data_IF_258491223227
#
_entry.id   IF_258491223227
#
_cell.length_a   1.000
_cell.length_b   1.000
_cell.length_c   1.000
_cell.angle_alpha   90.00
_cell.angle_beta   90.00
_cell.angle_gamma   90.00
#
_symmetry.space_group_name_H-M   'P 1'
#
loop_
_entity.id
_entity.type
_entity.pdbx_description
1 polymer ?
#
# COMPACT_ATOMS: atom_id res chain seq x y z
N UNK A 1 5.66 4.30 -20.00
CA UNK A 1 6.12 4.62 -18.88
C UNK A 1 4.74 5.72 -18.13
N UNK A 2 3.99 5.04 -17.86
CA UNK A 2 2.89 5.92 -17.24
C UNK A 2 2.26 4.99 -15.54
N UNK A 3 3.69 3.97 -15.25
CA UNK A 3 3.04 3.37 -14.46
C UNK A 3 3.81 3.37 -12.60
N UNK A 4 4.47 4.12 -12.73
CA UNK A 4 4.51 4.56 -11.80
C UNK A 4 4.03 5.62 -10.24
N UNK A 5 3.63 6.46 -10.80
CA UNK A 5 2.63 7.50 -10.11
C UNK A 5 2.03 8.43 -11.52
N UNK A 6 0.72 7.29 -11.95
CA UNK A 6 -0.06 7.94 -13.30
C UNK A 6 -0.06 9.20 -13.16
N UNK A 7 0.01 10.17 -14.15
CA UNK A 7 -0.76 11.50 -14.34
C UNK A 7 -2.28 11.02 -13.80
N UNK A 8 -2.39 11.78 -12.59
CA UNK A 8 -4.06 11.62 -11.72
C UNK A 8 -4.67 12.85 -12.83
N UNK A 9 -5.72 12.67 -13.71
CA UNK A 9 -6.92 13.88 -14.17
C UNK A 9 -7.22 14.82 -13.04
N UNK A 10 -6.71 15.95 -13.30
CA UNK A 10 -7.35 16.85 -12.58
C UNK A 10 -8.42 17.02 -11.26
N UNK A 11 -9.28 16.01 -11.98
CA UNK A 11 -10.42 16.01 -10.91
C UNK A 11 -10.37 14.64 -9.94
N UNK A 12 -9.43 13.93 -10.24
CA UNK A 12 -9.13 12.79 -8.95
C UNK A 12 -8.34 13.78 -8.00
N UNK A 13 -8.00 15.17 -8.06
CA UNK A 13 -7.40 15.58 -7.04
C UNK A 13 -8.31 15.99 -6.19
N UNK A 14 -9.38 16.10 -6.03
CA UNK A 14 -10.60 16.71 -5.48
C UNK A 14 -11.27 15.45 -4.62
N UNK A 15 -10.42 14.34 -4.45
CA UNK A 15 -10.37 12.98 -3.16
C UNK A 15 -9.83 13.99 -1.75
N UNK A 16 -8.73 14.65 -1.96
CA UNK A 16 -8.78 14.94 -1.17
C UNK A 16 -8.59 16.08 -0.33
N UNK A 17 -9.09 16.36 1.20
CA UNK A 17 -9.11 17.44 1.56
C UNK A 17 -8.36 18.38 1.36
N UNK A 18 -8.71 19.73 1.38
CA UNK A 18 -7.61 20.71 0.78
C UNK A 18 -6.78 21.09 1.65
N UNK A 19 -6.58 20.68 3.29
CA UNK A 19 -5.74 21.12 3.52
C UNK A 19 -4.40 19.94 3.72
N UNK A 20 -5.01 18.59 4.13
CA UNK A 20 -4.48 17.53 3.67
C UNK A 20 -3.68 17.78 2.68
N UNK A 21 -3.94 17.97 1.49
CA UNK A 21 -3.29 18.73 0.22
C UNK A 21 -1.89 19.15 0.06
N UNK A 22 -2.70 20.51 0.78
CA UNK A 22 -1.64 21.38 1.36
C UNK A 22 -0.25 21.62 1.82
N UNK A 23 -0.64 19.76 2.79
CA UNK A 23 0.59 19.47 3.39
C UNK A 23 1.33 18.58 2.45
N UNK A 24 0.83 17.76 1.79
CA UNK A 24 1.49 17.39 0.76
C UNK A 24 2.43 17.78 0.03
N UNK A 25 1.74 18.88 -0.42
CA UNK A 25 2.32 19.74 -1.43
C UNK A 25 3.43 20.35 -0.76
N UNK A 26 3.44 21.19 0.25
CA UNK A 26 4.36 21.45 1.38
C UNK A 26 5.54 20.42 1.62
N UNK A 27 5.17 19.27 1.78
CA UNK A 27 6.18 18.21 2.18
C UNK A 27 6.82 18.20 1.15
N UNK A 28 6.12 18.10 -0.38
CA UNK A 28 6.91 17.95 -1.77
C UNK A 28 7.93 19.03 -2.24
N UNK A 29 8.02 20.39 -1.69
CA UNK A 29 8.36 21.24 -1.84
C UNK A 29 10.01 21.19 -0.74
N UNK A 30 9.65 20.46 -0.05
CA UNK A 30 11.25 20.41 0.41
C UNK A 30 12.20 19.70 0.37
N UNK A 31 13.64 20.16 -0.31
CA UNK A 31 14.42 19.00 -0.65
C UNK A 31 14.79 18.04 -0.22
N UNK A 32 14.92 18.27 1.49
CA UNK A 32 15.61 16.63 2.18
C UNK A 32 13.99 15.56 2.36
N UNK A 33 13.11 15.91 2.02
CA UNK A 33 11.77 15.05 2.21
C UNK A 33 11.70 14.58 0.74
N UNK A 34 11.89 15.42 -0.43
CA UNK A 34 12.26 14.52 -1.44
C UNK A 34 13.27 13.82 -2.07
N UNK A 35 14.36 14.21 -1.12
CA UNK A 35 15.21 13.11 -0.94
C UNK A 35 15.79 11.87 -0.38
N UNK A 36 15.14 12.62 0.24
CA UNK A 36 14.65 11.11 1.39
C UNK A 36 13.61 9.87 0.77
N UNK A 37 12.60 10.44 0.02
CA UNK A 37 11.63 9.29 -0.74
C UNK A 37 12.30 8.84 -1.44
N UNK A 38 13.21 9.77 -2.64
CA UNK A 38 14.40 9.18 -3.41
C UNK A 38 15.47 8.02 -2.95
N UNK A 39 15.30 8.19 -1.78
CA UNK A 39 16.15 7.03 -1.33
C UNK A 39 15.72 6.18 -0.58
N UNK A 40 13.94 5.82 -0.34
CA UNK A 40 13.03 4.73 -0.12
C UNK A 40 12.92 4.06 -1.45
N UNK A 41 12.99 4.78 -2.56
CA UNK A 41 12.83 4.07 -3.71
C UNK A 41 13.95 3.48 -4.19
N UNK A 42 15.29 4.12 -3.46
CA UNK A 42 16.10 3.21 -3.90
C UNK A 42 16.32 2.03 -2.95
N UNK A 43 16.61 2.28 -2.22
CA UNK A 43 16.48 1.00 -0.54
C UNK A 43 15.07 -0.13 -1.34
N UNK A 44 14.22 -0.01 -1.35
CA UNK A 44 13.38 -0.73 -2.24
C UNK A 44 13.86 -1.71 -3.40
N UNK A 45 14.96 -0.84 -4.31
CA UNK A 45 15.50 -1.59 -5.49
C UNK A 45 16.53 -2.37 -5.16
N UNK A 46 16.71 -2.32 -3.71
CA UNK A 46 18.33 -2.74 -3.13
C UNK A 46 18.15 -3.68 -1.85
N UNK A 47 18.01 -2.92 -0.84
CA UNK A 47 18.37 -3.77 0.31
C UNK A 47 17.78 -4.19 0.47
N UNK A 48 16.44 -3.57 0.79
CA UNK A 48 14.95 -4.65 0.77
C UNK A 48 14.52 -5.36 0.55
N UNK A 49 15.15 -5.63 -0.64
CA UNK A 49 15.03 -7.22 -1.50
C UNK A 49 16.08 -7.91 -0.98
N UNK A 50 17.29 -7.93 -0.71
CA UNK A 50 18.06 -8.68 -0.01
C UNK A 50 17.86 -9.07 1.34
N UNK A 51 17.22 -8.05 2.31
CA UNK A 51 16.33 -8.41 3.41
C UNK A 51 15.54 -9.18 2.90
N UNK A 52 14.44 -8.89 2.39
CA UNK A 52 13.17 -9.62 1.75
C UNK A 52 13.79 -11.18 1.50
N UNK A 53 14.63 -11.16 1.12
CA UNK A 53 14.72 -12.71 0.22
C UNK A 53 15.66 -13.74 1.41
N UNK A 54 16.35 -12.62 2.31
CA UNK A 54 17.16 -13.46 3.50
C UNK A 54 15.90 -13.75 4.34
N UNK A 55 14.91 -12.99 4.52
CA UNK A 55 13.61 -13.88 5.64
C UNK A 55 13.48 -15.07 4.49
N UNK A 56 13.16 -14.80 3.45
CA UNK A 56 12.45 -16.15 2.62
C UNK A 56 13.43 -17.12 2.68
N UNK A 57 14.50 -17.07 2.90
CA UNK A 57 15.96 -18.34 2.51
C UNK A 57 15.74 -18.80 4.33
N UNK A 58 15.61 -17.72 5.06
CA UNK A 58 15.53 -18.17 6.86
C UNK A 58 14.49 -18.70 7.17
N UNK A 59 12.98 -18.65 6.15
CA UNK A 59 11.96 -19.19 6.89
C UNK A 59 11.37 -17.91 8.12
N UNK A 60 11.97 -16.75 8.12
CA UNK A 60 11.33 -15.23 8.66
C UNK A 60 10.15 -15.01 8.03
N UNK A 61 8.57 -15.97 8.42
CA UNK A 61 7.43 -15.39 7.84
C UNK A 61 6.84 -14.51 8.84
N UNK A 62 5.46 -13.64 8.21
CA UNK A 62 4.34 -13.46 9.32
C UNK A 62 3.90 -14.05 9.75
N UNK A 63 3.62 -13.62 11.17
CA UNK A 63 3.23 -14.81 12.22
C UNK A 63 1.67 -14.14 12.55
N UNK A 64 1.60 -13.01 12.74
CA UNK A 64 0.19 -12.62 13.08
C UNK A 64 -1.19 -12.52 11.80
N UNK A 65 -2.13 -12.38 12.26
CA UNK A 65 -2.90 -12.22 11.51
C UNK A 65 -3.28 -11.36 10.46
N UNK A 66 -3.70 -11.53 9.05
CA UNK A 66 -3.34 -10.36 7.80
C UNK A 66 -4.36 -9.97 7.22
N UNK A 67 -5.01 -8.58 7.18
CA UNK A 67 -6.01 -8.41 6.44
C UNK A 67 -5.27 -7.31 5.01
N UNK A 68 -5.58 -7.61 3.84
CA UNK A 68 -5.07 -7.32 2.60
C UNK A 68 -6.31 -6.59 1.84
N UNK A 69 -6.43 -5.37 1.98
CA UNK A 69 -7.03 -4.21 1.28
C UNK A 69 -6.45 -3.42 0.14
N UNK A 70 -7.21 -3.68 -0.84
CA UNK A 70 -6.34 -3.19 -2.09
C UNK A 70 -7.47 -2.74 -2.95
N UNK A 71 -6.89 -1.40 -4.08
CA UNK A 71 -7.89 -0.74 -5.17
C UNK A 71 -8.01 -1.76 -6.16
N UNK A 72 -9.56 -1.76 -6.53
CA UNK A 72 -10.36 -2.21 -7.17
C UNK A 72 -10.04 -1.78 -8.61
N UNK A 73 -9.41 -0.48 -8.95
CA UNK A 73 -9.16 0.42 -9.83
C UNK A 73 -7.78 -0.04 -10.36
N UNK A 74 -7.04 -0.55 -9.39
CA UNK A 74 -5.66 -0.23 -9.72
C UNK A 74 -4.48 -0.99 -9.78
N UNK A 75 -3.47 -1.18 -9.96
CA UNK A 75 -2.37 -2.12 -10.90
C UNK A 75 -2.75 -3.73 -9.57
N UNK A 76 -2.88 -3.61 -8.50
CA UNK A 76 -3.07 -4.76 -7.65
C UNK A 76 -3.96 -5.61 -8.48
N UNK A 77 -5.61 -5.16 -8.28
CA UNK A 77 -5.89 -5.96 -9.01
C UNK A 77 -6.39 -6.63 -10.30
N UNK A 78 -5.39 -5.87 -11.28
CA UNK A 78 -5.02 -6.45 -12.51
C UNK A 78 -4.09 -7.13 -12.65
N UNK A 79 -3.35 -7.13 -11.56
CA UNK A 79 -1.84 -7.43 -12.42
C UNK A 79 -1.13 -8.79 -11.08
N UNK A 80 -2.11 -8.97 -10.32
CA UNK A 80 -1.80 -9.84 -8.94
C UNK A 80 -3.28 -10.34 -7.87
N UNK A 81 -2.75 -11.50 -7.43
CA UNK A 81 -3.58 -12.07 -6.28
C UNK A 81 -3.29 -11.65 -5.36
N UNK A 82 -3.59 -10.48 -4.98
CA UNK A 82 -3.16 -9.74 -3.35
C UNK A 82 -2.71 -10.55 -2.49
N UNK A 83 -3.71 -11.61 -1.87
CA UNK A 83 -4.28 -12.43 -1.02
C UNK A 83 -3.19 -13.89 -1.05
N UNK A 84 -3.39 -14.17 -2.51
CA UNK A 84 -2.04 -15.40 -2.47
C UNK A 84 -0.53 -14.98 -2.52
N UNK A 85 -0.84 -13.73 -2.73
CA UNK A 85 1.12 -13.25 -2.62
C UNK A 85 0.97 -13.12 -1.03
N UNK A 86 0.41 -12.89 -0.14
CA UNK A 86 0.94 -12.56 1.12
C UNK A 86 0.53 -13.66 2.36
N UNK A 87 0.03 -14.99 1.42
CA UNK A 87 -0.18 -16.34 1.63
C UNK A 87 1.12 -17.05 1.68
N UNK A 88 2.01 -16.45 0.76
CA UNK A 88 3.25 -17.11 -0.02
C UNK A 88 4.46 -16.54 1.26
N UNK A 89 3.96 -15.55 2.00
CA UNK A 89 5.39 -15.01 3.04
C UNK A 89 4.41 -15.08 4.64
N UNK A 90 3.78 -15.71 4.98
CA UNK A 90 3.00 -15.65 6.09
C UNK A 90 2.87 -17.26 6.50
N UNK A 91 2.97 -17.57 7.82
CA UNK A 91 3.03 -18.57 7.96
C UNK A 91 1.87 -19.75 7.53
N UNK A 92 2.12 -21.06 7.54
CA UNK A 92 0.46 -21.72 7.21
C UNK A 92 -0.66 -21.40 8.14
N UNK A 93 -0.46 -21.21 9.25
CA UNK A 93 -1.36 -21.46 10.49
C UNK A 93 -2.19 -19.74 10.67
N UNK A 94 -1.44 -18.82 9.58
CA UNK A 94 -1.97 -17.23 10.02
C UNK A 94 -2.79 -17.33 8.82
N UNK A 95 -3.92 -16.94 9.51
CA UNK A 95 -4.87 -16.33 8.60
C UNK A 95 -4.63 -15.13 7.82
N UNK A 96 -4.60 -15.48 6.47
CA UNK A 96 -4.83 -14.06 5.32
C UNK A 96 -5.51 -14.18 4.52
N UNK A 97 -6.92 -12.81 4.96
CA UNK A 97 -7.77 -12.58 4.28
C UNK A 97 -7.74 -11.15 3.46
N UNK A 98 -8.54 -10.95 2.70
CA UNK A 98 -8.38 -9.78 2.02
C UNK A 98 -9.65 -9.47 0.95
N UNK A 99 -9.97 -7.91 0.31
CA UNK A 99 -10.81 -8.20 -0.65
C UNK A 99 -10.44 -6.16 -1.39
N UNK A 100 -10.63 -6.14 -2.36
CA UNK A 100 -10.61 -5.10 -3.34
C UNK A 100 -12.06 -3.93 -2.74
N UNK A 101 -11.73 -2.88 -2.56
CA UNK A 101 -12.33 -1.88 -2.65
C UNK A 101 -12.61 -1.23 -4.05
N UNK A 102 -13.53 -0.66 -3.84
CA UNK A 102 -14.24 0.44 -5.14
C UNK A 102 -13.85 1.38 -5.17
N UNK A 103 -12.29 1.57 -5.22
CA UNK A 103 -11.41 2.98 -5.45
C UNK A 103 -10.78 3.20 -6.45
N UNK A 104 -9.75 3.90 -6.55
CA UNK A 104 -8.29 4.26 -7.09
C UNK A 104 -7.10 4.23 -6.31
N UNK A 105 -6.30 4.27 -6.45
CA UNK A 105 -4.90 3.57 -5.32
C UNK A 105 -5.11 4.35 -3.88
N UNK A 106 -5.19 5.89 -3.92
CA UNK A 106 -5.70 6.64 -2.64
C UNK A 106 -6.86 6.10 -1.98
N UNK A 107 -6.82 4.51 -1.81
CA UNK A 107 -7.88 4.06 -0.98
C UNK A 107 -8.61 4.91 0.76
N UNK A 108 -7.33 5.19 1.19
CA UNK A 108 -7.81 5.89 2.70
C UNK A 108 -8.85 7.26 2.43
N UNK A 109 -8.71 8.10 1.43
CA UNK A 109 -9.16 9.43 0.75
C UNK A 109 -10.13 9.06 0.02
N UNK A 110 -10.57 7.92 -1.07
CA UNK A 110 -11.44 8.40 -1.71
C UNK A 110 -12.29 6.95 -0.61
N UNK A 111 -12.51 5.97 0.08
CA UNK A 111 -12.92 5.11 0.40
C UNK A 111 -12.78 5.27 2.01
N UNK A 112 -12.76 6.04 2.61
CA UNK A 112 -12.30 6.09 4.00
C UNK A 112 -13.46 5.44 5.19
N UNK A 113 -15.02 5.36 5.46
CA UNK A 113 -16.01 4.46 5.75
C UNK A 113 -14.85 3.17 5.32
N UNK A 114 -15.34 2.34 3.97
CA UNK A 114 -14.73 1.11 4.14
C UNK A 114 -13.28 0.59 4.61
N UNK A 115 -12.56 1.56 4.64
CA UNK A 115 -10.73 1.35 5.56
C UNK A 115 -11.27 1.20 7.13
N UNK A 116 -12.16 2.46 7.52
CA UNK A 116 -12.62 2.37 8.89
C UNK A 116 -13.01 1.25 9.51
N UNK A 117 -14.47 0.67 8.48
CA UNK A 117 -14.83 -0.56 8.77
C UNK A 117 -14.25 -2.09 8.91
N UNK A 118 -13.16 -1.91 8.23
CA UNK A 118 -12.18 -3.07 8.15
C UNK A 118 -11.39 -2.99 9.28
N UNK A 119 -10.42 -2.28 9.76
CA UNK A 119 -10.03 -1.56 10.83
C UNK A 119 -10.66 -2.39 11.72
N UNK A 120 -11.79 -2.00 12.27
CA UNK A 120 -12.79 -2.15 13.17
C UNK A 120 -12.92 -3.43 13.49
N UNK A 121 -13.63 -4.41 12.33
CA UNK A 121 -14.09 -4.80 12.29
C UNK A 121 -12.91 -6.60 12.32
N UNK A 122 -11.29 -6.23 11.69
CA UNK A 122 -10.11 -7.09 11.82
C UNK A 122 -9.62 -7.03 13.26
N UNK A 123 -9.92 -6.18 14.23
CA UNK A 123 -8.91 -5.86 14.99
C UNK A 123 -9.82 -6.33 16.55
N UNK A 124 -11.33 -6.86 16.36
CA UNK A 124 -11.99 -6.82 17.23
C UNK A 124 -11.98 -8.78 17.27
N UNK A 125 -11.47 -9.51 16.41
CA UNK A 125 -11.08 -10.63 16.05
C UNK A 125 -9.87 -10.99 17.34
#
# INVERSE_FOLDING_TARGET
MELLMGEQPREELKIFDPECFDTYVKNLEDSDTVHAMCNDYRASASFDLDEAREDIRNHRLVQCPVLVVWSKHGVIEKSFKAVEEWKAVAERSVSVQGYSVDSGHSIPEQAPESVLSAIREFCRE
#
